data_IF_741522730637
#
_entry.id   IF_741522730637
#
_cell.length_a   1.000
_cell.length_b   1.000
_cell.length_c   1.000
_cell.angle_alpha   90.00
_cell.angle_beta   90.00
_cell.angle_gamma   90.00
#
_symmetry.space_group_name_H-M   'P 1'
#
loop_
_entity.id
_entity.type
_entity.pdbx_description
1 polymer ?
#
# COMPACT_ATOMS: atom_id res chain seq x y z
N UNK A 1 -8.17 15.58 20.19
CA UNK A 1 -7.85 14.56 19.35
C UNK A 1 -7.32 13.24 20.10
N UNK A 2 -8.56 12.23 20.07
CA UNK A 2 -7.99 11.54 20.89
C UNK A 2 -6.21 10.69 20.18
N UNK A 3 -5.51 10.02 21.12
CA UNK A 3 -3.90 9.96 20.42
C UNK A 3 -4.28 7.93 19.98
N UNK A 4 -3.87 7.67 19.09
CA UNK A 4 -4.16 6.34 18.49
C UNK A 4 -3.18 5.75 19.49
N UNK A 5 -3.34 4.78 19.96
CA UNK A 5 -2.20 4.23 20.66
C UNK A 5 -1.36 3.19 19.98
N UNK A 6 0.03 2.66 20.83
CA UNK A 6 0.88 1.96 19.17
C UNK A 6 0.44 0.01 19.77
N UNK A 7 0.82 0.19 18.58
CA UNK A 7 0.43 -1.57 19.09
C UNK A 7 1.80 -2.55 19.36
N UNK A 8 1.42 -3.36 20.04
CA UNK A 8 2.27 -4.46 20.38
C UNK A 8 2.75 -5.99 20.09
N UNK A 9 3.22 -6.50 19.65
CA UNK A 9 3.50 -8.08 19.41
C UNK A 9 4.85 -8.52 19.93
N UNK A 10 4.47 -9.44 20.97
CA UNK A 10 6.33 -9.66 21.78
C UNK A 10 7.22 -8.61 22.26
N UNK A 11 8.37 -8.63 21.64
CA UNK A 11 9.51 -7.44 21.62
C UNK A 11 9.22 -6.43 20.72
N UNK A 12 8.38 -6.37 19.32
CA UNK A 12 8.06 -5.03 18.59
C UNK A 12 6.60 -4.25 18.83
N UNK A 13 7.02 -3.03 18.81
CA UNK A 13 6.04 -2.01 19.04
C UNK A 13 6.61 -1.26 17.79
N UNK A 14 4.79 -0.86 16.92
CA UNK A 14 5.07 -0.08 16.46
C UNK A 14 3.99 1.34 16.59
N UNK A 15 4.91 2.52 16.19
CA UNK A 15 3.64 4.00 17.05
C UNK A 15 4.06 4.61 15.49
N UNK A 16 3.69 5.93 15.54
CA UNK A 16 4.02 7.36 14.99
C UNK A 16 5.26 8.01 15.60
N UNK A 17 6.12 8.60 14.80
CA UNK A 17 6.70 9.43 15.53
C UNK A 17 5.96 10.73 16.05
N UNK A 18 6.35 11.06 16.80
CA UNK A 18 6.27 12.37 17.84
C UNK A 18 6.20 13.44 16.58
N UNK A 19 5.61 14.65 16.53
CA UNK A 19 5.60 15.91 16.39
C UNK A 19 6.00 16.81 17.01
N UNK A 20 6.98 16.96 17.73
CA UNK A 20 7.61 18.35 18.42
C UNK A 20 6.81 20.01 17.89
N UNK A 21 7.42 20.13 17.08
CA UNK A 21 6.48 21.93 16.55
C UNK A 21 6.73 21.58 15.36
N UNK A 22 5.50 22.61 14.78
CA UNK A 22 5.31 22.75 13.21
C UNK A 22 5.70 24.20 12.84
N UNK A 23 6.39 24.59 12.10
CA UNK A 23 6.12 26.28 11.87
C UNK A 23 6.22 26.25 10.09
N UNK A 24 4.96 26.93 10.32
CA UNK A 24 3.87 27.07 9.28
C UNK A 24 4.89 27.48 7.99
N UNK A 25 5.56 28.91 8.35
CA UNK A 25 6.49 29.70 7.49
C UNK A 25 7.26 29.20 6.83
N UNK A 26 7.98 28.25 7.28
CA UNK A 26 9.24 27.31 6.99
C UNK A 26 8.31 26.11 6.06
N UNK A 27 7.10 25.60 6.34
CA UNK A 27 7.27 23.76 6.23
C UNK A 27 7.57 23.22 7.05
N UNK A 28 8.60 23.55 8.28
CA UNK A 28 9.28 22.82 8.65
C UNK A 28 8.70 22.17 9.58
N UNK A 29 8.64 20.53 10.23
CA UNK A 29 8.33 19.41 11.25
C UNK A 29 9.42 19.24 11.85
N UNK A 30 9.31 19.41 13.50
CA UNK A 30 10.61 18.68 14.30
C UNK A 30 9.94 17.53 14.56
N UNK A 31 9.94 16.15 14.36
CA UNK A 31 9.73 15.06 14.56
C UNK A 31 11.03 14.40 15.97
N UNK A 32 10.63 13.45 16.55
CA UNK A 32 11.33 12.40 17.08
C UNK A 32 12.10 11.70 16.49
N UNK A 33 13.58 11.73 17.13
CA UNK A 33 14.23 11.46 16.20
C UNK A 33 14.42 9.46 16.49
N UNK A 34 14.71 8.72 15.67
CA UNK A 34 14.60 7.33 15.89
C UNK A 34 16.15 6.81 15.70
N UNK A 35 17.52 6.75 16.89
CA UNK A 35 18.26 6.16 16.58
C UNK A 35 18.60 5.13 16.32
N UNK A 36 19.51 4.55 15.29
CA UNK A 36 20.05 3.51 15.34
C UNK A 36 18.69 2.74 14.22
N UNK A 37 17.99 3.10 13.51
CA UNK A 37 17.08 3.19 12.93
C UNK A 37 17.50 2.57 11.37
N UNK A 38 16.54 1.68 10.33
CA UNK A 38 16.34 1.46 9.30
C UNK A 38 15.13 1.60 8.30
N UNK A 39 14.94 1.70 7.50
CA UNK A 39 13.30 1.54 6.65
C UNK A 39 13.33 0.08 6.13
N UNK A 40 12.06 0.10 6.55
CA UNK A 40 11.69 -1.73 6.12
C UNK A 40 12.41 -2.07 5.02
N UNK A 41 12.05 -1.27 3.97
CA UNK A 41 12.68 -2.10 2.66
C UNK A 41 14.69 -2.20 3.15
N UNK A 42 15.09 -2.14 3.75
CA UNK A 42 16.61 -1.93 3.93
C UNK A 42 16.63 -3.25 5.19
N UNK A 43 15.95 -3.21 6.24
CA UNK A 43 15.70 -4.14 7.89
C UNK A 43 15.55 -5.72 6.34
N UNK A 44 14.93 -5.37 5.72
CA UNK A 44 14.23 -6.71 4.82
C UNK A 44 15.17 -7.14 3.61
N UNK A 45 15.98 -6.48 3.51
CA UNK A 45 17.27 -6.61 2.99
C UNK A 45 18.43 -7.32 3.34
N UNK A 46 18.35 -7.14 5.08
CA UNK A 46 19.51 -7.84 5.18
C UNK A 46 19.63 -9.31 5.33
N UNK A 47 20.74 -9.70 5.50
CA UNK A 47 21.29 -11.54 5.50
C UNK A 47 21.19 -11.98 6.39
N UNK A 48 20.57 -12.87 6.71
CA UNK A 48 20.03 -13.91 7.89
C UNK A 48 18.81 -13.50 8.35
N UNK A 49 18.07 -12.60 8.64
CA UNK A 49 16.80 -12.62 8.92
C UNK A 49 16.22 -13.76 9.52
N UNK A 50 15.84 -13.30 10.86
CA UNK A 50 14.95 -14.41 11.59
C UNK A 50 13.53 -13.96 11.59
N UNK A 51 12.98 -15.14 10.59
CA UNK A 51 11.59 -15.26 9.97
C UNK A 51 10.68 -14.94 11.16
N UNK A 52 10.52 -15.58 12.32
CA UNK A 52 9.96 -15.22 13.52
C UNK A 52 9.49 -13.55 14.04
N UNK A 53 11.35 -12.74 13.74
CA UNK A 53 11.31 -11.40 13.79
C UNK A 53 10.75 -10.60 12.86
N UNK A 54 10.93 -10.87 11.73
CA UNK A 54 10.08 -10.65 10.14
C UNK A 54 8.63 -10.34 10.56
N UNK A 55 7.74 -11.76 11.53
CA UNK A 55 6.53 -12.40 11.78
C UNK A 55 6.15 -11.73 12.63
N UNK A 56 6.50 -10.93 13.56
CA UNK A 56 6.72 -10.38 14.48
C UNK A 56 6.14 -8.44 14.43
N UNK A 57 7.36 -8.00 13.53
CA UNK A 57 6.84 -6.75 12.12
C UNK A 57 5.76 -7.03 11.45
N UNK A 58 5.70 -7.73 11.12
CA UNK A 58 4.20 -7.65 10.20
C UNK A 58 3.24 -8.47 10.93
N UNK A 59 2.73 -8.61 11.83
CA UNK A 59 1.87 -8.63 12.77
C UNK A 59 2.05 -7.88 13.66
N UNK A 60 2.64 -7.03 14.05
CA UNK A 60 2.79 -5.34 14.62
C UNK A 60 2.60 -4.22 14.04
N UNK A 61 3.17 -4.41 12.64
CA UNK A 61 2.56 -3.18 11.21
C UNK A 61 1.14 -3.13 10.81
N UNK A 62 0.63 -4.64 10.30
CA UNK A 62 -0.78 -4.61 10.38
C UNK A 62 -1.52 -4.19 11.20
N UNK A 63 -1.78 -4.93 12.54
CA UNK A 63 -2.11 -4.46 13.97
C UNK A 63 -2.23 -2.67 14.20
N UNK A 64 -1.25 -1.77 14.12
CA UNK A 64 -1.30 -0.26 14.05
C UNK A 64 -2.03 0.09 12.86
N UNK A 65 -1.87 -0.42 11.79
CA UNK A 65 -2.49 0.11 10.23
C UNK A 65 -4.43 0.02 10.46
N UNK A 66 -4.91 -1.08 10.72
CA UNK A 66 -5.81 -1.49 11.01
C UNK A 66 -6.78 -0.27 12.38
N UNK A 67 -5.64 -0.50 12.94
CA UNK A 67 -6.23 1.01 14.23
C UNK A 67 -6.06 2.28 13.69
N UNK A 68 -4.96 2.41 12.97
CA UNK A 68 -5.15 3.95 12.27
C UNK A 68 -6.42 4.57 11.47
N UNK A 69 -6.46 3.11 10.64
CA UNK A 69 -8.11 2.74 9.87
C UNK A 69 -8.93 3.28 11.02
N UNK A 70 -9.21 2.44 11.39
CA UNK A 70 -9.85 2.37 12.48
C UNK A 70 -10.55 3.76 13.46
N UNK A 71 -9.36 4.22 13.84
CA UNK A 71 -9.13 5.63 15.00
C UNK A 71 -9.54 6.77 13.45
N UNK A 72 -8.98 6.79 12.29
CA UNK A 72 -9.24 8.04 11.50
C UNK A 72 -10.73 8.03 11.03
N UNK A 73 -11.47 7.11 11.03
CA UNK A 73 -12.97 6.71 10.80
C UNK A 73 -13.81 6.94 11.78
N UNK A 74 -13.40 7.53 13.68
CA UNK A 74 -13.86 7.56 14.43
C UNK A 74 -14.80 9.02 14.28
N UNK A 75 -16.21 9.40 15.35
CA UNK A 75 -16.46 10.69 14.96
C UNK A 75 -15.70 11.91 15.24
N UNK A 76 -14.89 11.51 16.69
CA UNK A 76 -14.09 12.42 17.40
C UNK A 76 -12.76 13.02 16.47
N UNK A 77 -12.43 12.22 15.11
CA UNK A 77 -11.35 12.62 14.16
C UNK A 77 -12.42 13.75 12.82
N UNK A 78 -13.24 13.80 13.00
CA UNK A 78 -14.14 14.23 12.01
C UNK A 78 -13.60 15.64 11.62
N UNK A 79 -13.24 16.73 12.52
CA UNK A 79 -12.08 18.07 12.53
C UNK A 79 -11.53 17.56 11.77
N UNK A 80 -10.40 16.68 11.74
CA UNK A 80 -9.25 16.03 11.13
C UNK A 80 -9.28 15.68 9.73
N UNK A 81 -10.60 14.84 9.71
CA UNK A 81 -10.72 14.76 8.20
C UNK A 81 -11.75 15.94 7.28
N UNK A 82 -12.23 16.66 7.81
CA UNK A 82 -12.12 17.75 7.21
C UNK A 82 -11.34 19.12 6.95
N UNK A 83 -10.33 19.28 7.80
CA UNK A 83 -8.54 19.79 7.56
C UNK A 83 -8.27 18.92 6.16
N UNK A 84 -7.83 17.85 6.84
CA UNK A 84 -7.56 16.97 5.75
C UNK A 84 -7.80 16.84 4.05
N UNK A 85 -9.51 16.94 4.11
CA UNK A 85 -10.30 17.33 2.82
C UNK A 85 -9.57 18.30 1.78
N UNK A 86 -8.66 19.29 2.92
CA UNK A 86 -8.09 20.53 2.02
C UNK A 86 -7.00 20.23 1.42
N UNK A 87 -6.39 18.86 1.51
CA UNK A 87 -5.16 18.17 0.99
C UNK A 87 -5.39 18.20 -0.60
N UNK A 88 -6.15 18.16 -1.02
CA UNK A 88 -6.11 18.20 -2.29
C UNK A 88 -5.35 17.71 -3.42
N UNK A 89 -4.61 18.91 -3.55
CA UNK A 89 -3.38 18.43 -4.60
C UNK A 89 -2.61 17.09 -4.31
N UNK A 90 -2.21 17.06 -2.98
CA UNK A 90 -1.49 15.97 -2.69
C UNK A 90 -2.14 14.54 -3.15
N UNK A 91 -3.88 14.75 -3.01
CA UNK A 91 -4.74 13.61 -3.58
C UNK A 91 -4.70 13.32 -4.66
N UNK A 92 -5.05 14.53 -5.43
CA UNK A 92 -4.42 14.95 -7.26
C UNK A 92 -3.26 14.25 -7.66
N UNK A 93 -2.14 14.73 -7.01
CA UNK A 93 -0.45 14.37 -7.22
C UNK A 93 -0.49 12.37 -7.48
N UNK A 94 -1.09 12.09 -6.23
CA UNK A 94 -1.04 10.44 -5.63
C UNK A 94 -1.27 9.73 -6.73
N UNK A 95 -3.19 10.48 -7.39
CA UNK A 95 -3.50 9.85 -8.29
C UNK A 95 -2.98 9.64 -9.59
N UNK A 96 -2.17 10.84 -9.84
CA UNK A 96 -1.61 11.34 -11.39
C UNK A 96 -0.74 10.31 -11.19
N UNK A 97 0.28 10.15 -10.43
CA UNK A 97 1.46 9.57 -10.10
C UNK A 97 1.36 8.27 -10.56
N UNK A 98 0.34 7.46 -9.75
CA UNK A 98 -0.22 5.97 -9.81
C UNK A 98 -1.22 5.43 -10.64
N UNK A 99 -2.17 6.14 -11.10
CA UNK A 99 -3.40 5.51 -12.11
C UNK A 99 -3.01 6.70 -13.91
N UNK A 100 -2.39 7.81 -13.71
CA UNK A 100 -2.14 8.31 -14.48
C UNK A 100 -0.95 7.70 -15.49
N UNK A 101 -0.27 7.25 -14.93
CA UNK A 101 0.61 6.94 -15.87
C UNK A 101 0.95 5.57 -15.68
N UNK A 102 -0.59 4.78 -15.75
CA UNK A 102 -0.67 3.25 -16.26
C UNK A 102 -0.44 3.36 -17.20
N UNK A 103 -1.63 4.27 -18.35
CA UNK A 103 -1.39 4.13 -19.84
C UNK A 103 0.12 4.27 -20.37
N UNK A 104 1.01 4.74 -19.49
CA UNK A 104 2.50 4.66 -20.04
C UNK A 104 2.75 2.82 -19.90
N UNK A 105 2.66 2.21 -18.72
CA UNK A 105 2.51 1.13 -18.35
C UNK A 105 2.74 0.03 -19.81
N UNK A 106 1.11 0.37 -19.68
CA UNK A 106 -0.08 -0.38 -20.90
C UNK A 106 0.83 -0.19 -22.44
N UNK A 107 1.04 0.85 -22.57
CA UNK A 107 1.41 1.43 -23.77
C UNK A 107 2.87 0.54 -24.07
N UNK A 108 3.86 0.43 -22.86
CA UNK A 108 5.06 -0.52 -22.55
C UNK A 108 5.06 -1.55 -23.41
N UNK A 109 4.25 -2.49 -22.49
CA UNK A 109 3.81 -3.78 -22.94
C UNK A 109 2.19 -4.19 -23.32
N UNK A 110 2.14 -3.54 -24.47
CA UNK A 110 1.28 -3.95 -25.31
C UNK A 110 0.64 -5.39 -25.71
N UNK A 111 1.66 -6.07 -25.86
CA UNK A 111 1.45 -7.90 -25.88
C UNK A 111 0.68 -8.50 -24.60
N UNK A 112 1.29 -8.12 -23.29
CA UNK A 112 0.62 -8.57 -21.82
C UNK A 112 -1.04 -7.85 -21.81
N UNK A 113 -1.28 -6.48 -22.35
CA UNK A 113 -2.22 -6.09 -22.12
C UNK A 113 -3.66 -6.46 -22.98
N UNK A 114 -3.12 -6.81 -24.21
CA UNK A 114 -4.35 -7.38 -25.31
C UNK A 114 -5.29 -6.84 -25.25
N UNK A 115 -6.13 -7.99 -25.55
CA UNK A 115 -7.83 -7.46 -25.05
C UNK A 115 -8.05 -6.91 -23.66
N UNK A 116 -7.21 -6.91 -22.74
CA UNK A 116 -7.51 -6.44 -21.59
C UNK A 116 -7.54 -4.96 -21.60
N UNK A 117 -7.30 -4.21 -22.38
CA UNK A 117 -6.58 -3.04 -22.16
C UNK A 117 -8.27 -1.82 -21.62
N UNK A 118 -8.98 -1.97 -22.16
CA UNK A 118 -10.43 -1.80 -22.06
C UNK A 118 -10.60 -1.70 -20.16
N UNK A 119 -10.14 -2.87 -19.56
CA UNK A 119 -10.54 -3.17 -18.13
C UNK A 119 -9.66 -1.66 -18.05
N UNK A 120 -8.15 -1.39 -18.24
CA UNK A 120 -7.89 -0.43 -17.65
C UNK A 120 -8.27 0.77 -17.79
N UNK A 121 -8.76 0.93 -18.97
CA UNK A 121 -9.28 2.47 -19.09
C UNK A 121 -10.35 2.58 -18.18
N UNK A 122 -11.36 1.90 -18.19
CA UNK A 122 -12.64 2.27 -17.31
C UNK A 122 -11.90 1.93 -15.73
N UNK A 123 -10.91 1.67 -15.36
CA UNK A 123 -10.76 1.23 -14.06
C UNK A 123 -10.39 2.66 -14.05
N UNK A 124 -9.06 3.76 -14.62
CA UNK A 124 -8.84 5.01 -14.83
C UNK A 124 -9.92 5.73 -14.52
N UNK A 125 -10.94 5.89 -15.35
CA UNK A 125 -11.74 6.65 -15.05
C UNK A 125 -12.48 6.53 -14.15
N UNK A 126 -12.83 5.53 -13.90
CA UNK A 126 -13.48 4.80 -12.37
C UNK A 126 -12.78 6.16 -10.82
N UNK A 127 -11.58 5.10 -10.59
CA UNK A 127 -10.40 5.98 -10.03
C UNK A 127 -10.61 7.75 -10.21
N UNK A 128 -10.50 7.91 -10.79
CA UNK A 128 -10.39 9.56 -11.44
C UNK A 128 -11.65 10.23 -10.46
N UNK A 129 -12.86 8.87 -10.80
CA UNK A 129 -14.01 10.16 -10.19
C UNK A 129 -14.00 9.70 -9.02
N UNK A 130 -13.56 8.86 -8.32
CA UNK A 130 -12.88 8.71 -6.51
C UNK A 130 -12.48 9.51 -5.63
N UNK A 131 -10.94 9.78 -6.21
CA UNK A 131 -10.60 11.24 -5.97
C UNK A 131 -11.00 12.03 -6.12
N UNK A 132 -12.22 12.97 -6.85
CA UNK A 132 -12.87 13.87 -6.78
C UNK A 132 -13.59 13.75 -5.42
N UNK A 133 -14.00 13.11 -4.29
CA UNK A 133 -14.36 13.33 -3.37
C UNK A 133 -15.55 12.09 -2.87
N UNK A 134 -15.77 10.87 -3.34
CA UNK A 134 -16.28 9.89 -2.59
C UNK A 134 -15.70 9.00 -1.58
N UNK A 135 -14.65 9.17 -1.72
CA UNK A 135 -13.94 8.44 -0.08
C UNK A 135 -13.58 9.58 0.96
N UNK A 136 -14.38 9.18 1.98
CA UNK A 136 -14.03 9.94 3.22
C UNK A 136 -12.87 8.85 4.29
N UNK A 137 -12.09 8.22 4.19
CA UNK A 137 -11.58 7.32 5.27
C UNK A 137 -10.27 7.85 4.96
N UNK A 138 -9.31 8.41 6.11
CA UNK A 138 -8.15 8.73 6.49
C UNK A 138 -6.91 8.00 5.84
N UNK A 139 -6.15 8.11 5.11
CA UNK A 139 -5.17 6.94 4.78
C UNK A 139 -3.72 8.22 4.69
N UNK A 140 -2.88 6.84 4.74
CA UNK A 140 -1.11 7.53 4.88
C UNK A 140 -0.93 8.42 3.44
N UNK A 141 -1.50 7.66 2.53
CA UNK A 141 -1.49 7.72 0.70
C UNK A 141 -0.29 7.54 0.64
N UNK A 142 0.86 7.03 0.89
CA UNK A 142 1.93 6.64 0.37
C UNK A 142 2.49 5.80 1.45
N UNK A 143 2.05 4.76 1.94
CA UNK A 143 2.32 3.76 2.89
C UNK A 143 3.22 2.57 2.05
N UNK A 144 4.20 2.53 2.04
CA UNK A 144 5.25 1.24 1.54
C UNK A 144 6.31 1.12 2.53
N UNK A 145 7.48 0.31 2.33
CA UNK A 145 8.32 -0.40 2.86
C UNK A 145 9.35 0.94 3.29
N UNK A 146 9.42 1.83 2.35
CA UNK A 146 10.58 3.35 2.40
C UNK A 146 9.56 3.97 3.20
N UNK A 147 8.79 4.36 2.93
CA UNK A 147 8.05 5.32 3.67
C UNK A 147 6.65 5.77 4.66
N UNK A 148 7.36 4.48 5.71
CA UNK A 148 6.31 4.53 6.71
C UNK A 148 5.75 5.44 7.60
N UNK A 149 7.01 6.43 7.59
CA UNK A 149 7.01 7.89 8.54
C UNK A 149 6.83 9.35 7.86
N UNK A 150 6.47 9.09 6.11
CA UNK A 150 6.10 9.91 5.35
C UNK A 150 5.16 10.31 4.77
N UNK A 151 4.04 11.43 6.11
CA UNK A 151 2.79 11.26 6.28
C UNK A 151 2.34 12.67 4.93
N UNK A 152 3.36 12.81 4.07
CA UNK A 152 3.31 14.17 3.03
C UNK A 152 2.05 13.79 2.28
N UNK A 153 1.73 12.45 1.75
CA UNK A 153 0.51 12.35 1.09
C UNK A 153 -1.14 11.92 1.59
N UNK A 154 -0.57 11.94 2.77
CA UNK A 154 -2.14 11.79 3.45
C UNK A 154 -3.13 12.64 2.92
N UNK A 155 -4.45 12.10 3.09
CA UNK A 155 -5.53 12.52 1.81
C UNK A 155 -6.72 11.26 2.69
N UNK A 156 -8.11 11.70 2.32
CA UNK A 156 -9.07 11.31 2.28
C UNK A 156 -9.12 10.25 0.73
N UNK A 157 -9.46 8.85 1.30
CA UNK A 157 -9.09 8.04 0.03
C UNK A 157 -9.85 6.34 0.66
N UNK A 158 -9.70 5.49 -0.30
CA UNK A 158 -9.37 4.04 0.16
C UNK A 158 -8.45 3.93 0.87
N UNK A 159 -8.68 3.07 2.22
CA UNK A 159 -7.84 2.42 2.70
C UNK A 159 -6.96 1.53 1.93
N UNK A 160 -7.15 0.50 1.39
CA UNK A 160 -6.94 -0.09 -0.26
C UNK A 160 -5.89 0.02 -0.65
N UNK A 161 -5.35 1.63 -0.77
CA UNK A 161 -4.18 2.37 -0.90
C UNK A 161 -3.10 1.79 -0.57
N UNK A 162 -3.24 2.21 0.87
CA UNK A 162 -2.33 1.85 1.67
C UNK A 162 -1.89 0.48 2.11
N UNK A 163 -2.82 -0.45 1.88
CA UNK A 163 -2.48 -2.04 2.09
C UNK A 163 -1.79 -2.60 1.05
N UNK A 164 -2.61 -2.21 -0.58
CA UNK A 164 -2.31 -2.65 -1.53
C UNK A 164 -0.65 -2.13 -2.07
N UNK A 165 -0.08 -0.69 -1.83
CA UNK A 165 1.22 -0.41 -1.81
C UNK A 165 1.68 -1.15 -1.02
N UNK A 166 1.96 -0.98 0.26
CA UNK A 166 2.22 -2.06 1.05
C UNK A 166 2.76 -3.88 1.01
N UNK A 167 1.57 -3.93 0.56
CA UNK A 167 1.92 -5.72 0.15
C UNK A 167 2.77 -5.56 -1.33
N UNK A 168 2.19 -4.44 -1.93
CA UNK A 168 3.18 -4.70 -3.68
C UNK A 168 4.44 -4.68 -3.27
N UNK A 169 4.87 -3.84 -1.95
CA UNK A 169 6.47 -3.28 -1.87
C UNK A 169 7.08 -5.07 -1.55
N UNK A 170 6.27 -5.58 -0.51
CA UNK A 170 6.66 -6.60 0.26
C UNK A 170 7.25 -7.38 -1.11
N UNK A 171 5.79 -7.85 -2.30
CA UNK A 171 6.20 -8.79 -2.93
C UNK A 171 7.42 -8.50 -3.96
N UNK A 172 7.35 -7.51 -4.53
CA UNK A 172 8.83 -6.91 -5.44
C UNK A 172 9.89 -7.25 -4.50
N UNK A 173 9.92 -7.24 -2.82
CA UNK A 173 11.07 -7.41 -2.51
C UNK A 173 11.49 -9.09 -2.74
N UNK A 174 10.40 -9.72 -2.65
CA UNK A 174 10.73 -11.11 -2.82
C UNK A 174 10.96 -11.33 -4.69
N UNK A 175 10.48 -10.81 -5.20
CA UNK A 175 10.49 -11.08 -6.78
C UNK A 175 11.99 -10.38 -7.15
N UNK A 176 12.42 -9.51 -6.92
CA UNK A 176 13.66 -9.01 -7.21
C UNK A 176 14.79 -9.16 -6.51
N UNK A 177 14.91 -9.22 -5.25
CA UNK A 177 15.94 -9.57 -4.74
C UNK A 177 16.06 -10.69 -4.20
N UNK A 178 14.76 -11.91 -4.26
CA UNK A 178 15.10 -12.94 -3.51
C UNK A 178 14.65 -13.21 -2.17
N UNK A 179 14.08 -12.36 -1.47
CA UNK A 179 13.86 -12.14 0.18
C UNK A 179 12.66 -12.44 -0.31
N UNK A 180 12.95 -14.20 0.45
CA UNK A 180 11.45 -15.11 0.55
C UNK A 180 10.71 -14.60 1.86
N UNK A 181 11.54 -14.55 2.67
CA UNK A 181 10.83 -13.52 4.39
C UNK A 181 9.62 -12.34 4.12
N UNK A 182 10.33 -11.49 3.32
CA UNK A 182 9.45 -10.07 2.72
C UNK A 182 7.71 -11.02 2.53
N UNK A 183 8.08 -11.81 1.27
CA UNK A 183 6.69 -12.21 1.21
C UNK A 183 5.68 -13.20 2.05
N UNK A 184 5.98 -13.80 3.24
CA UNK A 184 6.05 -14.12 4.20
C UNK A 184 5.37 -13.01 5.05
N UNK A 185 5.62 -11.92 5.26
CA UNK A 185 5.28 -10.96 5.78
C UNK A 185 4.03 -10.14 5.38
N UNK A 186 3.06 -10.88 4.08
CA UNK A 186 2.15 -10.31 3.81
C UNK A 186 1.44 -10.92 4.79
N UNK A 187 1.15 -11.97 4.45
CA UNK A 187 0.26 -12.87 5.57
C UNK A 187 0.89 -12.38 7.09
N UNK A 188 1.49 -11.90 7.71
CA UNK A 188 1.73 -12.07 8.81
C UNK A 188 0.91 -10.55 9.44
N UNK A 189 1.35 -9.63 8.41
CA UNK A 189 0.96 -8.14 7.87
C UNK A 189 -0.58 -8.51 8.16
N UNK A 190 -1.30 -9.86 7.22
CA UNK A 190 -2.80 -9.70 7.48
C UNK A 190 -3.50 -10.27 8.87
N UNK A 191 -2.58 -11.31 9.46
CA UNK A 191 -3.08 -11.48 10.39
C UNK A 191 -2.84 -10.43 11.31
N UNK A 192 -2.60 -9.29 11.64
CA UNK A 192 -2.00 -7.73 12.43
C UNK A 192 -3.51 -7.16 12.17
N UNK A 193 -3.37 -7.00 10.82
CA UNK A 193 -4.28 -5.51 9.93
C UNK A 193 -6.07 -6.73 10.36
N UNK A 194 -6.19 -7.90 10.14
CA UNK A 194 -7.53 -8.56 10.14
C UNK A 194 -7.84 -8.63 9.58
N UNK A 195 -9.30 -9.35 9.14
CA UNK A 195 -10.22 -9.80 7.95
C UNK A 195 -10.52 -8.95 6.55
N UNK A 196 -10.80 -8.87 5.73
CA UNK A 196 -11.62 -7.94 4.98
C UNK A 196 -12.93 -8.79 4.56
N UNK A 197 -13.97 -7.20 4.47
CA UNK A 197 -14.63 -8.11 3.66
C UNK A 197 -13.94 -8.11 1.83
N UNK A 198 -15.06 -8.92 1.44
CA UNK A 198 -14.32 -9.65 -0.30
C UNK A 198 -14.73 -8.16 -1.47
N UNK A 199 -15.40 -7.38 -0.77
CA UNK A 199 -15.53 -6.05 -1.60
C UNK A 199 -13.67 -5.12 -1.42
N UNK A 200 -14.00 -4.95 0.04
CA UNK A 200 -12.28 -4.52 0.50
C UNK A 200 -11.50 -5.41 -0.12
N UNK A 201 -11.16 -6.45 -0.09
CA UNK A 201 -10.40 -7.19 -0.32
C UNK A 201 -10.21 -7.16 -1.70
N UNK A 202 -10.79 -7.00 -2.73
CA UNK A 202 -10.71 -7.19 -3.80
C UNK A 202 -10.12 -5.52 -4.47
N UNK A 203 -10.70 -4.78 -3.86
CA UNK A 203 -10.10 -3.46 -3.63
C UNK A 203 -8.74 -3.20 -3.78
N UNK A 204 -8.05 -4.06 -2.66
CA UNK A 204 -6.65 -4.22 -1.93
C UNK A 204 -6.01 -4.69 -3.03
N UNK A 205 -6.51 -6.04 -3.63
CA UNK A 205 -6.22 -6.97 -4.68
C UNK A 205 -5.66 -6.14 -5.86
N UNK A 206 -6.46 -5.13 -6.30
CA UNK A 206 -6.58 -4.06 -7.47
C UNK A 206 -5.46 -3.27 -7.45
N UNK A 207 -5.46 -2.77 -5.99
CA UNK A 207 -4.35 -1.49 -5.78
C UNK A 207 -2.77 -2.02 -5.59
N UNK A 208 -2.99 -3.49 -5.18
CA UNK A 208 -1.62 -4.35 -5.43
C UNK A 208 -1.22 -4.65 -6.70
N UNK A 209 -1.95 -4.63 -7.54
CA UNK A 209 -1.67 -5.23 -9.17
C UNK A 209 -1.26 -4.06 -9.80
N UNK A 210 -2.01 -2.53 -9.16
CA UNK A 210 -1.75 -1.43 -10.01
C UNK A 210 -0.18 -0.91 -9.45
N UNK A 211 0.38 -1.32 -7.84
CA UNK A 211 1.37 -1.32 -7.71
C UNK A 211 2.52 -1.70 -8.52
N UNK A 212 2.27 -3.46 -9.11
CA UNK A 212 3.23 -4.08 -9.70
C UNK A 212 3.16 -3.83 -11.24
N UNK A 213 1.79 -2.99 -11.65
CA UNK A 213 1.96 -2.45 -13.17
C UNK A 213 2.97 -1.37 -13.14
N UNK A 214 2.96 -0.38 -12.22
CA UNK A 214 3.93 0.76 -11.87
C UNK A 214 4.83 1.12 -11.74
N UNK A 215 5.24 0.39 -10.41
CA UNK A 215 6.65 0.90 -9.89
C UNK A 215 7.87 0.21 -10.86
N UNK A 216 7.80 -1.13 -10.91
CA UNK A 216 9.07 -1.96 -11.73
C UNK A 216 9.58 -1.20 -12.83
N UNK A 217 8.13 -0.79 -13.89
CA UNK A 217 8.18 -0.69 -14.92
C UNK A 217 9.29 0.95 -14.97
N UNK A 218 9.29 1.78 -14.15
CA UNK A 218 9.52 2.68 -13.45
C UNK A 218 11.10 3.29 -13.20
N UNK A 219 11.96 2.17 -12.71
CA UNK A 219 13.16 1.68 -12.55
C UNK A 219 13.98 1.64 -13.71
N UNK A 220 14.68 2.76 -14.02
CA UNK A 220 15.18 2.38 -15.32
C UNK A 220 16.15 1.15 -15.42
N UNK A 221 16.76 0.55 -14.35
CA UNK A 221 18.13 -0.47 -14.32
C UNK A 221 17.42 -1.76 -14.86
N UNK A 222 15.68 -1.96 -14.26
CA UNK A 222 15.15 -3.20 -14.24
C UNK A 222 14.00 -3.15 -15.09
N UNK A 223 13.51 -2.26 -15.94
CA UNK A 223 12.10 -2.20 -16.44
C UNK A 223 11.84 -2.71 -17.94
N UNK A 224 13.71 -3.23 -18.41
CA UNK A 224 13.60 -4.15 -19.53
C UNK A 224 13.85 -5.43 -19.39
N UNK A 225 13.42 -5.95 -18.27
CA UNK A 225 14.10 -7.09 -17.81
C UNK A 225 13.10 -8.37 -17.75
N UNK A 226 13.13 -9.64 -17.80
CA UNK A 226 12.44 -10.57 -18.19
C UNK A 226 11.90 -10.61 -17.18
N UNK A 227 12.03 -10.23 -15.71
CA UNK A 227 11.75 -10.09 -13.81
C UNK A 227 10.43 -9.49 -14.20
N UNK A 228 10.78 -7.95 -14.84
CA UNK A 228 9.95 -6.65 -14.55
C UNK A 228 8.20 -7.58 -15.58
N UNK A 229 8.55 -8.03 -16.97
CA UNK A 229 7.67 -8.94 -17.73
C UNK A 229 6.57 -9.33 -17.03
N UNK A 230 7.04 -10.03 -15.99
CA UNK A 230 6.72 -11.26 -14.86
C UNK A 230 5.95 -10.61 -13.49
N UNK A 231 6.09 -9.07 -13.14
CA UNK A 231 5.68 -8.54 -12.24
C UNK A 231 4.44 -7.53 -13.18
N UNK A 232 4.52 -7.12 -14.26
CA UNK A 232 3.82 -6.51 -15.28
C UNK A 232 2.71 -7.43 -15.67
N UNK A 233 2.90 -8.35 -15.47
CA UNK A 233 1.78 -10.00 -15.97
C UNK A 233 1.01 -10.15 -15.10
N UNK A 234 1.61 -10.36 -13.62
CA UNK A 234 0.75 -10.45 -12.85
C UNK A 234 -0.16 -9.61 -11.85
N UNK A 235 0.68 -8.11 -11.55
CA UNK A 235 -0.39 -7.06 -11.29
C UNK A 235 -1.31 -7.21 -12.91
N UNK A 236 -1.59 -7.33 -13.79
CA UNK A 236 -2.49 -6.87 -14.84
C UNK A 236 -3.35 -8.33 -14.27
N UNK A 237 -3.07 -9.62 -13.76
CA UNK A 237 -4.31 -10.75 -13.62
C UNK A 237 -4.79 -10.14 -12.20
N UNK A 238 -3.86 -9.80 -11.74
CA UNK A 238 -4.52 -9.17 -10.09
C UNK A 238 -5.65 -8.35 -10.40
N UNK A 239 -5.86 -7.05 -11.27
CA UNK A 239 -6.64 -6.36 -11.35
C UNK A 239 -7.89 -6.81 -12.64
N UNK A 240 -7.60 -7.79 -13.19
CA UNK A 240 -8.53 -8.07 -14.02
C UNK A 240 -9.40 -9.04 -13.03
N UNK A 241 -8.85 -9.99 -12.60
CA UNK A 241 -9.52 -11.13 -11.86
C UNK A 241 -10.37 -10.57 -10.68
N UNK A 242 -10.12 -9.23 -10.23
CA UNK A 242 -10.38 -8.24 -8.80
C UNK A 242 -11.68 -7.42 -9.42
N UNK A 243 -11.16 -6.93 -10.38
CA UNK A 243 -12.80 -6.45 -11.41
C UNK A 243 -13.47 -7.41 -11.83
N UNK A 244 -13.49 -8.84 -12.29
CA UNK A 244 -14.43 -9.98 -12.06
C UNK A 244 -14.98 -10.34 -11.11
N UNK A 245 -14.51 -10.13 -9.96
CA UNK A 245 -14.85 -10.76 -8.51
C UNK A 245 -14.55 -12.32 -8.48
N UNK A 246 -13.44 -12.80 -9.02
CA UNK A 246 -13.20 -14.09 -9.54
C UNK A 246 -12.08 -14.29 -8.01
N UNK A 247 -12.64 -14.32 -6.74
CA UNK A 247 -12.29 -14.49 -5.17
C UNK A 247 -11.47 -16.26 -5.42
N UNK A 248 -12.25 -17.33 -6.13
CA UNK A 248 -11.57 -18.50 -5.98
C UNK A 248 -9.72 -18.94 -6.67
N UNK A 249 -9.93 -17.24 -7.44
CA UNK A 249 -8.38 -17.30 -8.53
C UNK A 249 -7.48 -16.48 -7.50
N UNK A 250 -7.46 -16.31 -6.39
CA UNK A 250 -6.77 -15.57 -5.41
C UNK A 250 -6.22 -16.63 -4.59
N UNK A 251 -6.71 -17.91 -4.27
CA UNK A 251 -6.67 -19.10 -3.31
C UNK A 251 -5.48 -19.73 -3.86
N UNK A 252 -4.74 -20.16 -2.13
CA UNK A 252 -3.08 -20.34 -2.89
C UNK A 252 -1.93 -19.22 -3.25
N UNK A 253 -2.75 -18.44 -3.46
CA UNK A 253 -1.77 -17.07 -4.28
C UNK A 253 -1.17 -16.37 -3.12
N UNK A 254 -0.38 -15.35 -3.85
CA UNK A 254 0.76 -14.29 -2.92
C UNK A 254 -0.80 -13.59 -2.02
N UNK A 255 -1.73 -13.33 -2.53
CA UNK A 255 -2.49 -12.49 -1.84
C UNK A 255 -4.18 -13.24 -1.02
N UNK A 256 -3.71 -14.65 -1.39
CA UNK A 256 -4.89 -15.65 -0.31
C UNK A 256 -5.37 -15.06 1.25
N UNK A 257 -4.13 -14.97 1.76
CA UNK A 257 -4.46 -14.34 3.30
C UNK A 257 -5.39 -12.88 3.50
N UNK A 258 -5.96 -11.96 2.46
CA UNK A 258 -6.46 -11.20 2.02
C UNK A 258 -8.04 -11.84 1.94
N UNK A 259 -8.50 -12.94 1.41
CA UNK A 259 -9.47 -13.45 1.51
C UNK A 259 -10.29 -14.54 2.53
N UNK A 260 -11.52 -14.41 2.36
CA UNK A 260 -11.74 -15.37 3.59
C UNK A 260 -12.79 -16.19 2.65
N UNK A 261 -12.11 -17.71 2.48
CA UNK A 261 -12.81 -18.99 1.98
C UNK A 261 -13.51 -19.46 2.99
N UNK A 262 -15.07 -19.69 2.15
CA UNK A 262 -15.74 -20.99 2.74
C UNK A 262 -15.36 -22.27 2.39
#
# INVERSE_FOLDING_TARGET
>A
MEVLPPAKVQYVTTTSPILYEYYAASHAAILSDLPRSSQLQVYLNTPELDANEVSNVGVSLGRWMSRFHEWGAMPDQASLRREIKGNHEMAEMKYNITYGSLRESIARYPALFGSSTHVFERLIQRLKTEVAGTEDQLVHGDFGCRNIIDWEFSHLGSVATDLGQMLAELYVLTHFHSVTVASGMITQFMVGYGQLKDELAFRVALEFGVNLVLWPCREPSIRDEPLTERCVRLGKDMIVHAEEKDKLWFRDGILDSIFIFA
#
